data_IF_481324783144
#
_entry.id   IF_481324783144
#
_cell.length_a   1.000
_cell.length_b   1.000
_cell.length_c   1.000
_cell.angle_alpha   90.00
_cell.angle_beta   90.00
_cell.angle_gamma   90.00
#
_symmetry.space_group_name_H-M   'P 1'
#
loop_
_entity.id
_entity.type
_entity.pdbx_description
1 polymer ?
#
# COMPACT_ATOMS: atom_id res chain seq x y z
N UNK A 1 12.84 8.21 -7.02
CA UNK A 1 11.35 8.26 -6.80
C UNK A 1 11.12 9.43 -6.89
N UNK A 2 11.52 10.99 -6.30
CA UNK A 2 11.29 12.02 -6.13
C UNK A 2 11.00 12.59 -7.70
N UNK A 3 12.10 12.53 -8.50
CA UNK A 3 11.98 13.21 -10.05
C UNK A 3 10.60 12.69 -10.88
N UNK A 4 10.00 11.50 -10.00
CA UNK A 4 9.02 11.11 -10.97
C UNK A 4 7.72 11.93 -9.70
N UNK A 5 7.55 12.27 -8.82
CA UNK A 5 6.70 12.90 -7.96
C UNK A 5 6.49 14.16 -8.12
N UNK A 6 7.52 14.76 -8.18
CA UNK A 6 7.76 16.25 -8.56
C UNK A 6 7.50 15.98 -10.50
N UNK A 7 7.46 15.37 -11.01
CA UNK A 7 7.41 15.77 -12.67
C UNK A 7 5.33 15.72 -12.73
N UNK A 8 4.96 14.85 -11.62
CA UNK A 8 3.26 14.09 -11.70
C UNK A 8 2.54 15.59 -11.16
N UNK A 9 3.76 16.53 -9.83
CA UNK A 9 2.69 17.41 -9.72
C UNK A 9 3.33 18.68 -9.72
N UNK A 10 3.64 18.74 -11.28
CA UNK A 10 3.88 20.11 -11.50
C UNK A 10 5.13 20.88 -11.38
N UNK A 11 6.20 19.75 -10.63
CA UNK A 11 7.68 20.30 -10.73
C UNK A 11 8.00 21.07 -8.95
N UNK A 12 6.64 20.43 -7.97
CA UNK A 12 6.73 21.45 -6.79
C UNK A 12 6.12 19.73 -5.64
N UNK A 13 6.78 19.79 -4.48
CA UNK A 13 6.37 19.26 -3.52
C UNK A 13 4.61 18.83 -3.21
N UNK A 14 4.40 18.12 -2.58
CA UNK A 14 2.51 18.73 -2.37
C UNK A 14 2.42 19.67 -1.10
N UNK A 15 1.12 19.76 -0.75
CA UNK A 15 1.09 19.97 0.44
C UNK A 15 1.81 19.30 1.79
N UNK A 16 2.16 19.99 2.45
CA UNK A 16 3.33 19.05 3.80
C UNK A 16 2.48 18.35 4.83
N UNK A 17 1.37 18.83 5.01
CA UNK A 17 -0.15 17.76 5.38
C UNK A 17 -0.10 16.72 4.20
N UNK A 18 -0.14 16.55 3.26
CA UNK A 18 -0.48 14.93 2.70
C UNK A 18 0.92 14.38 2.77
N UNK A 19 2.02 14.68 2.62
CA UNK A 19 3.07 14.32 2.27
C UNK A 19 3.33 12.98 3.17
N UNK A 20 3.86 11.93 3.50
CA UNK A 20 3.94 10.87 4.06
C UNK A 20 5.42 11.28 4.92
N UNK A 21 4.87 11.80 6.43
CA UNK A 21 5.62 12.19 7.36
C UNK A 21 5.56 11.71 8.51
N UNK A 22 5.02 10.82 8.80
CA UNK A 22 4.75 9.92 10.00
C UNK A 22 4.37 8.55 9.69
N UNK A 23 5.33 7.79 10.62
CA UNK A 23 4.74 5.55 10.30
C UNK A 23 3.12 6.16 10.88
N UNK A 24 2.91 6.46 12.40
CA UNK A 24 1.81 6.54 13.30
C UNK A 24 0.31 7.20 12.51
N UNK A 25 0.73 8.13 12.18
CA UNK A 25 0.00 9.03 11.32
C UNK A 25 -0.55 8.19 10.36
N UNK A 26 0.17 7.92 9.44
CA UNK A 26 0.40 7.15 8.22
C UNK A 26 -1.21 5.70 8.77
N UNK A 27 -0.57 5.07 9.80
CA UNK A 27 -1.67 3.68 10.35
C UNK A 27 -2.39 4.29 10.85
N UNK A 28 -2.68 5.21 12.03
CA UNK A 28 -4.03 5.89 11.84
C UNK A 28 -5.13 6.12 11.22
N UNK A 29 -4.57 6.95 9.43
CA UNK A 29 -5.17 7.15 8.89
C UNK A 29 -5.89 5.81 7.82
N UNK A 30 -5.09 4.95 7.45
CA UNK A 30 -5.74 3.82 6.96
C UNK A 30 -6.82 2.99 8.18
N UNK A 31 -6.71 3.38 9.35
CA UNK A 31 -7.87 2.77 10.25
C UNK A 31 -8.80 3.73 10.36
N UNK A 32 -9.01 4.96 10.17
CA UNK A 32 -10.51 5.80 10.29
C UNK A 32 -10.85 6.52 9.32
N UNK A 33 -9.88 6.83 8.20
CA UNK A 33 -10.10 7.19 6.55
C UNK A 33 -10.77 6.41 5.99
N UNK A 34 -12.07 6.26 5.57
CA UNK A 34 -13.07 5.99 4.30
C UNK A 34 -12.35 5.26 3.17
N UNK A 35 -11.10 6.05 2.83
CA UNK A 35 -10.58 6.28 1.34
C UNK A 35 -9.47 6.02 1.85
N UNK A 36 -8.66 5.92 2.49
CA UNK A 36 -7.59 5.40 2.95
C UNK A 36 -7.29 3.85 3.25
N UNK A 37 -7.23 2.64 2.85
CA UNK A 37 -7.29 1.21 2.64
C UNK A 37 -5.86 0.68 1.98
N UNK A 38 -4.93 1.38 2.09
CA UNK A 38 -3.34 1.17 1.53
C UNK A 38 -2.96 0.08 2.16
N UNK A 39 -2.05 -0.93 1.41
CA UNK A 39 -1.21 -1.60 2.19
C UNK A 39 0.35 -1.58 1.86
N UNK A 40 1.16 -2.14 3.14
CA UNK A 40 2.72 -1.84 3.05
C UNK A 40 3.26 -2.39 1.64
N UNK A 41 4.44 -1.41 1.10
CA UNK A 41 5.18 -1.93 0.13
C UNK A 41 6.00 -2.91 1.06
N UNK A 42 7.14 -3.39 -0.25
CA UNK A 42 8.35 -4.49 0.32
C UNK A 42 9.09 -3.38 1.28
N UNK A 43 9.37 -2.09 0.48
CA UNK A 43 10.72 -1.75 1.27
C UNK A 43 10.63 -1.26 2.45
N UNK A 44 9.31 -1.02 3.43
CA UNK A 44 9.34 -1.17 4.89
C UNK A 44 9.88 -2.04 5.31
N UNK A 45 10.53 -3.70 4.79
CA UNK A 45 11.10 -4.62 5.41
C UNK A 45 12.61 -4.73 4.67
N UNK A 46 13.36 -3.93 4.27
CA UNK A 46 14.49 -3.82 3.39
C UNK A 46 14.76 -2.45 3.46
N UNK A 47 14.61 -1.30 3.17
CA UNK A 47 15.12 -0.15 2.89
C UNK A 47 14.48 1.09 3.63
N UNK A 48 15.76 0.83 4.95
CA UNK A 48 15.53 2.24 5.56
C UNK A 48 15.75 3.71 5.04
N UNK A 49 16.89 4.12 3.89
CA UNK A 49 16.56 5.22 3.31
C UNK A 49 15.59 5.47 2.87
N UNK A 50 14.60 5.30 2.74
CA UNK A 50 12.92 5.94 2.75
C UNK A 50 12.49 6.71 3.54
N UNK A 51 13.08 6.18 4.34
CA UNK A 51 12.50 7.26 5.82
C UNK A 51 13.54 8.42 6.33
N UNK A 52 14.57 8.69 5.41
CA UNK A 52 15.48 9.76 5.54
C UNK A 52 15.40 10.64 4.66
N UNK A 53 15.29 11.89 4.79
CA UNK A 53 15.88 13.03 4.11
C UNK A 53 17.05 13.87 3.34
N UNK A 54 18.13 12.38 2.87
CA UNK A 54 18.96 12.32 2.82
C UNK A 54 20.11 13.79 1.98
N UNK A 55 18.67 13.74 0.82
CA UNK A 55 18.81 15.06 0.00
C UNK A 55 18.45 16.20 0.22
N UNK A 56 18.25 16.49 2.03
CA UNK A 56 17.50 17.91 2.34
C UNK A 56 16.61 18.28 1.64
N UNK A 57 15.77 18.14 0.96
CA UNK A 57 14.84 18.45 0.70
C UNK A 57 13.91 19.58 1.31
N UNK A 58 13.66 20.42 0.74
CA UNK A 58 12.37 21.68 1.29
C UNK A 58 11.24 21.17 1.21
N UNK A 59 10.42 20.00 2.51
CA UNK A 59 9.21 19.81 1.99
C UNK A 59 8.23 20.21 2.79
N UNK A 60 8.78 21.74 3.21
CA UNK A 60 7.82 22.95 4.08
C UNK A 60 7.27 22.34 6.07
N UNK A 61 6.31 23.03 5.97
CA UNK A 61 5.59 23.10 7.30
C UNK A 61 4.16 22.22 7.46
N UNK A 62 3.70 21.55 8.38
CA UNK A 62 2.27 20.93 8.46
C UNK A 62 1.58 22.34 8.96
N UNK A 63 0.29 22.61 9.04
CA UNK A 63 -0.36 23.06 9.38
C UNK A 63 -0.14 23.29 10.98
N UNK A 64 0.36 22.39 11.51
CA UNK A 64 0.52 22.71 13.40
C UNK A 64 1.73 23.32 13.65
N UNK A 65 2.75 23.50 12.20
CA UNK A 65 3.82 24.02 12.67
C UNK A 65 4.74 23.29 12.50
N UNK A 66 4.71 22.03 12.84
CA UNK A 66 6.02 20.97 12.62
C UNK A 66 6.44 21.44 11.29
N UNK A 67 7.86 20.75 10.88
CA UNK A 67 8.76 20.41 9.86
C UNK A 67 8.85 19.25 9.17
N UNK A 68 8.49 19.36 8.13
CA UNK A 68 8.33 17.67 7.52
C UNK A 68 9.91 17.80 6.98
N UNK A 69 10.69 16.62 7.21
CA UNK A 69 11.94 16.56 7.01
C UNK A 69 12.02 14.53 6.86
N UNK A 70 12.70 14.29 7.76
CA UNK A 70 12.99 12.40 8.29
C UNK A 70 11.77 12.06 8.46
N UNK A 71 11.15 10.93 8.15
CA UNK A 71 9.81 10.55 8.81
C UNK A 71 9.92 10.17 10.14
N UNK A 72 8.95 10.63 11.44
CA UNK A 72 8.63 10.62 12.34
C UNK A 72 8.68 8.60 12.80
N UNK A 73 9.37 8.03 13.56
CA UNK A 73 9.63 6.58 13.66
C UNK A 73 8.86 6.49 15.02
N UNK A 74 8.15 5.31 15.56
CA UNK A 74 7.49 4.69 15.93
C UNK A 74 8.79 4.19 17.61
N UNK A 75 8.29 5.08 19.01
CA UNK A 75 9.32 5.19 20.04
C UNK A 75 9.99 3.80 20.72
N UNK A 76 9.61 2.47 19.91
CA UNK A 76 10.67 1.92 19.90
C UNK A 76 11.69 1.40 18.62
N UNK A 77 11.82 2.61 17.72
CA UNK A 77 12.68 2.40 16.74
C UNK A 77 13.50 3.67 16.91
N UNK A 78 14.86 3.62 17.54
CA UNK A 78 16.00 4.12 17.74
C UNK A 78 16.51 5.07 16.37
N UNK A 79 16.45 4.43 15.49
CA UNK A 79 16.83 4.47 13.82
C UNK A 79 16.02 3.61 12.76
N UNK A 80 16.06 4.52 11.72
CA UNK A 80 15.21 3.63 10.50
C UNK A 80 15.73 2.95 10.16
N UNK A 81 17.21 2.18 10.21
CA UNK A 81 17.95 1.01 10.51
C UNK A 81 17.04 -0.22 11.07
N UNK A 82 16.63 -0.01 12.48
CA UNK A 82 16.13 -0.82 13.85
C UNK A 82 14.87 -0.81 13.11
N UNK A 83 13.75 0.40 12.62
CA UNK A 83 12.41 0.08 12.27
C UNK A 83 12.56 -1.08 11.46
N UNK A 84 13.48 -0.98 10.32
CA UNK A 84 13.20 -1.96 9.16
C UNK A 84 13.43 -3.38 10.11
N UNK A 85 14.85 -3.65 10.27
CA UNK A 85 15.30 -4.58 11.41
C UNK A 85 14.45 -5.00 11.99
N UNK A 86 13.10 -4.69 12.98
CA UNK A 86 12.00 -5.08 13.71
C UNK A 86 10.65 -5.21 12.49
N UNK A 87 10.71 -4.63 11.79
CA UNK A 87 9.64 -5.11 10.39
C UNK A 87 10.20 -6.66 10.07
N UNK A 88 10.97 -6.21 9.76
CA UNK A 88 11.62 -7.81 9.20
C UNK A 88 11.52 -8.90 10.31
N UNK A 89 12.15 -8.91 11.03
CA UNK A 89 12.00 -9.61 12.35
C UNK A 89 10.24 -9.99 12.29
N UNK A 90 9.30 -9.34 12.67
CA UNK A 90 7.77 -9.23 12.22
C UNK A 90 7.16 -9.80 11.85
N UNK A 91 7.86 -9.88 10.18
CA UNK A 91 7.39 -10.40 8.94
C UNK A 91 7.93 -11.90 9.14
N UNK A 92 8.93 -11.93 9.38
CA UNK A 92 9.62 -13.75 9.33
C UNK A 92 9.03 -14.14 10.76
N UNK A 93 8.14 -13.22 11.95
CA UNK A 93 7.58 -14.34 13.04
C UNK A 93 7.01 -15.49 12.74
N UNK A 94 6.66 -16.24 14.03
CA UNK A 94 5.77 -17.12 14.00
C UNK A 94 4.32 -16.98 13.79
N UNK A 95 4.06 -16.29 14.09
CA UNK A 95 3.06 -15.16 14.39
C UNK A 95 2.25 -14.79 12.78
N UNK A 96 3.09 -14.37 11.58
CA UNK A 96 2.61 -14.07 10.58
C UNK A 96 2.89 -15.29 10.07
N UNK A 97 4.03 -16.38 9.96
CA UNK A 97 4.02 -17.50 9.54
C UNK A 97 2.87 -18.17 9.49
N UNK A 98 2.19 -18.35 10.18
CA UNK A 98 1.02 -18.81 10.66
C UNK A 98 -0.14 -18.57 9.75
N UNK A 99 0.12 -17.65 9.41
CA UNK A 99 -1.46 -17.32 8.81
C UNK A 99 -1.39 -16.22 7.57
N UNK A 100 -0.12 -16.20 7.51
CA UNK A 100 0.56 -15.23 5.81
C UNK A 100 -0.51 -15.70 4.56
N UNK A 101 -0.88 -17.35 4.60
CA UNK A 101 -1.89 -17.59 3.48
C UNK A 101 -2.93 -16.96 3.14
N UNK A 102 -3.97 -16.41 4.65
CA UNK A 102 -4.94 -15.79 4.15
C UNK A 102 -4.89 -14.34 3.94
N UNK A 103 -3.48 -14.20 4.34
CA UNK A 103 -3.74 -12.50 3.29
C UNK A 103 -3.44 -12.89 1.87
N UNK A 104 -2.75 -13.84 1.54
CA UNK A 104 -2.64 -14.16 0.29
C UNK A 104 -4.03 -14.70 -0.40
N UNK A 105 -5.10 -15.18 0.13
CA UNK A 105 -6.08 -15.38 -0.05
C UNK A 105 -6.95 -14.37 -0.82
N UNK A 106 -6.66 -13.14 0.33
CA UNK A 106 -7.29 -11.76 0.16
C UNK A 106 -6.66 -11.12 -1.18
N UNK A 107 -5.50 -10.62 -1.20
CA UNK A 107 -4.66 -10.50 -2.32
C UNK A 107 -4.60 -11.28 -3.92
N UNK A 108 -4.50 -12.70 -3.79
CA UNK A 108 -3.94 -13.09 -4.86
C UNK A 108 -5.12 -14.58 -5.34
N UNK A 109 -5.68 -15.00 -3.58
CA UNK A 109 -6.38 -16.38 -3.50
C UNK A 109 -8.47 -15.96 -3.96
N UNK A 110 -8.60 -16.89 -3.14
CA UNK A 110 -10.05 -17.10 -3.73
C UNK A 110 -11.23 -16.61 -3.05
N UNK A 111 -10.75 -15.36 -2.17
CA UNK A 111 -11.06 -14.27 -1.39
C UNK A 111 -11.06 -12.83 -2.11
N UNK A 112 -10.32 -12.66 -3.52
CA UNK A 112 -10.00 -11.72 -4.17
C UNK A 112 -11.54 -11.62 -4.70
N UNK A 113 -12.37 -12.21 -5.43
CA UNK A 113 -13.31 -12.32 -6.07
C UNK A 113 -14.62 -13.39 -5.32
N UNK A 114 -15.56 -12.61 -5.65
CA UNK A 114 -17.27 -13.49 -5.70
C UNK A 114 -17.66 -13.70 -4.08
N UNK A 115 -18.80 -14.35 -4.18
CA UNK A 115 -18.75 -14.25 -2.36
C UNK A 115 -17.83 -14.23 -1.42
N UNK A 116 -16.78 -14.99 -1.54
CA UNK A 116 -16.11 -14.84 -0.32
C UNK A 116 -15.54 -13.47 -0.20
N UNK A 117 -14.93 -13.12 -1.78
CA UNK A 117 -14.15 -11.62 -1.45
C UNK A 117 -15.65 -10.40 -0.34
N UNK A 118 -16.45 -10.57 -0.21
CA UNK A 118 -17.93 -9.93 0.35
C UNK A 118 -17.99 -10.57 1.32
N UNK A 119 -18.22 -12.01 1.75
CA UNK A 119 -17.98 -12.35 3.28
C UNK A 119 -16.55 -11.44 4.24
N UNK A 120 -15.54 -11.63 2.96
CA UNK A 120 -14.02 -10.61 3.32
C UNK A 120 -14.08 -9.10 3.80
N UNK A 121 -15.25 -8.71 3.53
CA UNK A 121 -15.37 -7.18 2.80
C UNK A 121 -13.61 -6.85 2.33
N UNK A 122 -13.58 -7.26 1.15
CA UNK A 122 -12.90 -7.24 0.01
C UNK A 122 -12.79 -6.54 -1.03
N UNK A 123 -13.89 -6.03 -1.33
CA UNK A 123 -14.47 -6.10 -2.43
C UNK A 123 -14.20 -4.65 -3.35
N UNK A 124 -12.95 -4.46 -4.10
CA UNK A 124 -12.98 -2.85 -4.90
C UNK A 124 -13.87 -2.49 -5.62
N UNK A 125 -13.26 -1.28 -6.62
CA UNK A 125 -13.84 -0.84 -7.19
C UNK A 125 -13.88 -2.15 -8.65
N UNK A 126 -14.95 -2.15 -9.44
CA UNK A 126 -15.05 -2.88 -10.68
C UNK A 126 -13.81 -3.25 -11.55
N UNK A 127 -13.40 -1.69 -11.64
CA UNK A 127 -12.50 -1.54 -12.84
C UNK A 127 -11.10 -1.57 -12.46
N UNK A 128 -10.76 -1.92 -11.30
CA UNK A 128 -9.48 -2.54 -10.37
C UNK A 128 -9.38 -3.90 -10.79
N UNK A 129 -9.98 -4.65 -11.25
CA UNK A 129 -10.11 -5.74 -11.94
C UNK A 129 -9.74 -6.35 -12.87
N UNK A 130 -8.65 -7.28 -13.50
CA UNK A 130 -8.57 -7.54 -14.92
C UNK A 130 -10.04 -8.86 -15.48
N UNK A 131 -10.16 -7.87 -16.72
CA UNK A 131 -11.02 -8.61 -17.36
C UNK A 131 -12.31 -7.72 -17.17
N UNK A 132 -12.85 -6.78 -16.43
CA UNK A 132 -14.31 -6.11 -15.88
C UNK A 132 -14.32 -5.18 -17.67
N UNK A 133 -13.52 -4.86 -18.06
CA UNK A 133 -13.61 -3.91 -19.50
C UNK A 133 -13.48 -4.21 -20.58
N UNK A 134 -14.21 -4.23 -21.57
CA UNK A 134 -13.15 -4.77 -23.38
C UNK A 134 -12.80 -3.21 -24.11
N UNK A 135 -11.77 -2.78 -23.34
CA UNK A 135 -11.37 -1.59 -23.87
C UNK A 135 -11.97 -1.33 -25.57
N UNK A 136 -11.36 -2.19 -26.39
CA UNK A 136 -11.53 -1.90 -28.32
C UNK A 136 -13.00 -2.33 -28.44
N UNK A 137 -13.97 -2.74 -26.97
CA UNK A 137 -15.13 -2.46 -28.08
C UNK A 137 -15.83 -1.40 -27.33
N UNK A 138 -15.07 0.30 -26.78
CA UNK A 138 -15.33 1.17 -26.26
C UNK A 138 -14.98 2.12 -27.69
N UNK A 139 -15.82 2.44 -28.51
CA UNK A 139 -15.99 3.52 -29.89
C UNK A 139 -15.61 5.06 -29.09
N UNK A 140 -16.53 5.47 -28.30
CA UNK A 140 -16.53 7.06 -27.65
C UNK A 140 -15.00 6.70 -27.19
N UNK A 141 -14.50 7.71 -27.41
CA UNK A 141 -13.27 7.94 -27.65
C UNK A 141 -12.88 8.69 -26.19
N UNK A 142 -13.64 9.39 -25.53
CA UNK A 142 -13.64 10.39 -24.47
C UNK A 142 -14.38 9.40 -23.17
N UNK A 143 -14.54 8.48 -23.28
CA UNK A 143 -15.19 7.09 -22.71
C UNK A 143 -13.76 6.33 -21.97
N UNK A 144 -13.61 6.10 -23.54
CA UNK A 144 -12.42 5.18 -23.63
C UNK A 144 -11.16 5.74 -22.99
N UNK A 145 -10.81 6.93 -22.97
CA UNK A 145 -9.60 7.72 -22.17
C UNK A 145 -10.04 7.88 -20.98
N UNK A 146 -11.21 8.54 -20.34
CA UNK A 146 -11.94 8.17 -18.81
C UNK A 146 -11.35 7.15 -17.95
N UNK A 147 -11.67 5.54 -18.67
CA UNK A 147 -11.28 4.52 -18.35
C UNK A 147 -10.42 4.13 -18.18
N UNK A 148 -9.15 4.36 -18.95
CA UNK A 148 -8.16 3.85 -19.16
C UNK A 148 -7.13 4.74 -17.99
N UNK A 149 -7.90 6.22 -17.40
CA UNK A 149 -7.01 7.17 -16.50
C UNK A 149 -7.70 6.43 -15.30
N UNK A 150 -8.87 5.92 -15.04
CA UNK A 150 -9.56 5.54 -14.18
C UNK A 150 -8.61 4.11 -13.32
N UNK A 151 -8.81 3.70 -14.68
CA UNK A 151 -7.23 2.30 -14.25
C UNK A 151 -5.68 2.40 -14.10
N UNK A 152 -5.43 3.55 -14.20
CA UNK A 152 -3.82 3.66 -14.64
C UNK A 152 -3.70 4.27 -13.21
N UNK A 153 -4.78 5.00 -12.50
CA UNK A 153 -4.32 5.85 -10.94
C UNK A 153 -5.01 5.40 -9.98
N UNK A 154 -6.20 4.40 -10.08
CA UNK A 154 -7.21 4.76 -8.66
C UNK A 154 -6.89 3.04 -8.90
N UNK A 155 -5.78 2.20 -8.95
CA UNK A 155 -5.33 1.26 -8.35
C UNK A 155 -5.61 0.07 -9.67
N UNK A 156 -5.13 -1.25 -9.53
CA UNK A 156 -5.22 -2.08 -10.04
C UNK A 156 -5.02 -3.59 -9.43
N UNK A 157 -6.07 -4.32 -9.15
CA UNK A 157 -5.98 -5.73 -8.78
C UNK A 157 -5.14 -6.80 -8.98
N UNK A 158 -4.00 -7.48 -8.77
CA UNK A 158 -2.94 -8.26 -9.22
C UNK A 158 -3.87 -9.05 -9.59
N UNK A 159 -3.16 -10.18 -10.48
CA UNK A 159 -4.35 -11.29 -11.09
C UNK A 159 -4.45 -12.81 -10.37
N UNK A 160 -5.34 -13.22 -9.92
CA UNK A 160 -5.47 -14.16 -9.47
C UNK A 160 -5.07 -15.78 -9.61
N UNK A 161 -4.12 -15.97 -8.89
CA UNK A 161 -3.07 -16.95 -8.87
C UNK A 161 -3.85 -18.71 -8.68
N UNK A 162 -4.89 -18.44 -7.60
CA UNK A 162 -5.38 -19.42 -6.76
C UNK A 162 -6.59 -19.22 -7.09
N UNK A 163 -7.82 -20.67 -7.07
CA UNK A 163 -9.16 -20.45 -6.36
C UNK A 163 -9.37 -21.77 -5.53
N UNK A 164 -8.85 -21.39 -4.68
CA UNK A 164 -8.58 -22.97 -3.56
C UNK A 164 -8.33 -22.02 -2.24
N UNK A 165 -8.06 -22.45 -1.21
CA UNK A 165 -7.45 -21.91 0.22
C UNK A 165 -6.13 -21.95 -0.35
N UNK A 166 -5.12 -21.00 -0.17
CA UNK A 166 -4.13 -21.16 0.11
C UNK A 166 -3.20 -22.13 1.08
N UNK A 167 -2.51 -23.00 1.13
CA UNK A 167 -1.98 -23.89 1.93
C UNK A 167 -1.51 -23.19 3.16
N UNK A 168 -1.84 -23.17 4.57
CA UNK A 168 -0.49 -22.97 5.20
C UNK A 168 0.72 -23.39 5.51
N UNK A 169 1.69 -22.53 5.96
CA UNK A 169 3.10 -22.14 6.24
C UNK A 169 3.01 -23.71 7.53
N UNK A 170 3.39 -24.54 6.95
CA UNK A 170 4.05 -25.57 8.15
C UNK A 170 4.65 -24.31 9.77
N UNK A 171 4.05 -24.67 10.58
CA UNK A 171 3.86 -23.62 11.89
C UNK A 171 4.46 -24.91 13.20
N UNK A 172 5.61 -24.29 13.94
CA UNK A 172 6.06 -24.35 15.51
C UNK A 172 4.53 -24.24 16.51
N UNK A 173 3.64 -23.33 15.93
CA UNK A 173 2.46 -22.70 16.99
C UNK A 173 1.19 -23.76 16.37
N UNK A 174 0.97 -24.75 15.29
CA UNK A 174 0.41 -26.07 15.05
C UNK A 174 0.62 -26.80 15.19
N UNK A 175 1.70 -27.24 16.25
CA UNK A 175 2.20 -28.42 16.53
C UNK A 175 1.45 -28.21 18.58
#
# INVERSE_FOLDING_TARGET
>A
MTTMFLALQGGKFDHPNRLFSSVALSWKNCQRDTSDVKELIPEFFFLPEMLVNTNYYRLGRQEDGSSVGDVELPPWASSPEEFIRINRMALESEFVSCQLHQWIDLIFGYKQRGPEAVRATNVFYYLTYEGSVELDSINDVVMKEAIENQIRNFGQTPSQLLMEPHPPRSSAMHL
#
